data_IF_117799923166
#
_entry.id   IF_117799923166
#
_cell.length_a   1.000
_cell.length_b   1.000
_cell.length_c   1.000
_cell.angle_alpha   90.00
_cell.angle_beta   90.00
_cell.angle_gamma   90.00
#
_symmetry.space_group_name_H-M   'P 1'
#
loop_
_entity.id
_entity.type
_entity.pdbx_description
1 polymer ?
#
# COMPACT_ATOMS: atom_id res chain seq x y z
N UNK A 1 -39.99 -24.28 2.66
CA UNK A 1 -38.96 -24.42 3.15
C UNK A 1 -37.98 -24.43 2.02
N UNK A 2 -37.95 -24.53 1.07
CA UNK A 2 -36.66 -24.43 -0.16
C UNK A 2 -36.65 -23.42 -1.06
N UNK A 3 -37.60 -22.58 -0.95
CA UNK A 3 -37.13 -20.87 -1.16
C UNK A 3 -36.60 -19.93 0.17
N UNK A 4 -36.72 -20.06 0.80
CA UNK A 4 -35.80 -19.79 1.96
C UNK A 4 -34.53 -19.59 2.41
N UNK A 5 -34.67 -21.03 2.37
CA UNK A 5 -32.63 -21.50 1.79
C UNK A 5 -31.96 -21.27 0.68
N UNK A 6 -33.01 -20.91 -0.82
CA UNK A 6 -32.70 -19.96 -1.50
C UNK A 6 -32.14 -18.82 -1.28
N UNK A 7 -32.63 -18.09 -0.78
CA UNK A 7 -32.60 -16.96 -0.20
C UNK A 7 -31.61 -16.72 0.68
N UNK A 8 -31.00 -17.14 1.21
CA UNK A 8 -30.14 -17.88 2.44
C UNK A 8 -28.72 -17.62 1.88
N UNK A 9 -28.73 -18.61 0.78
CA UNK A 9 -27.51 -18.68 -0.08
C UNK A 9 -27.25 -17.49 -1.01
N UNK A 10 -27.91 -16.89 -1.49
CA UNK A 10 -27.74 -16.02 -2.01
C UNK A 10 -27.04 -14.71 -1.84
N UNK A 11 -27.67 -14.34 -0.24
CA UNK A 11 -26.76 -13.64 0.55
C UNK A 11 -25.79 -14.27 1.21
N UNK A 12 -25.22 -15.34 1.33
CA UNK A 12 -24.01 -15.66 1.52
C UNK A 12 -23.02 -15.74 0.50
N UNK A 13 -23.53 -15.36 -0.74
CA UNK A 13 -22.74 -15.49 -2.30
C UNK A 13 -22.52 -14.37 -2.26
N UNK A 14 -22.66 -13.44 -1.76
CA UNK A 14 -22.81 -11.58 -2.11
C UNK A 14 -21.54 -11.66 -0.58
N UNK A 15 -21.45 -12.16 0.08
CA UNK A 15 -20.53 -11.77 1.37
C UNK A 15 -19.00 -12.89 0.75
N UNK A 16 -19.27 -14.03 0.09
CA UNK A 16 -18.24 -14.27 -0.44
C UNK A 16 -17.84 -13.74 -1.51
N UNK A 17 -18.15 -13.28 -2.64
CA UNK A 17 -17.47 -12.52 -3.27
C UNK A 17 -17.03 -10.95 -2.94
N UNK A 18 -17.49 -10.18 -2.06
CA UNK A 18 -17.03 -9.36 -1.14
C UNK A 18 -15.96 -9.45 -0.35
N UNK A 19 -15.50 -10.79 0.03
CA UNK A 19 -14.68 -11.13 1.17
C UNK A 19 -13.34 -11.37 0.15
N UNK A 20 -13.24 -12.12 -1.04
CA UNK A 20 -12.79 -12.25 -2.07
C UNK A 20 -12.15 -11.05 -2.78
N UNK A 21 -12.66 -10.05 -3.29
CA UNK A 21 -12.44 -8.56 -3.48
C UNK A 21 -11.90 -7.98 -2.27
N UNK A 22 -11.84 -8.19 -1.20
CA UNK A 22 -11.47 -6.90 -0.15
C UNK A 22 -9.74 -8.13 -0.07
N UNK A 23 -9.95 -9.68 0.21
CA UNK A 23 -8.69 -10.11 0.32
C UNK A 23 -7.80 -9.40 -0.55
N UNK A 24 -8.22 -9.27 -1.61
CA UNK A 24 -7.81 -9.50 -3.12
C UNK A 24 -6.67 -8.04 -3.23
N UNK A 25 -7.56 -6.91 -2.98
CA UNK A 25 -7.11 -5.50 -2.48
C UNK A 25 -6.18 -5.11 -0.94
N UNK A 26 -6.69 -6.01 -0.11
CA UNK A 26 -5.70 -6.39 1.04
C UNK A 26 -4.40 -6.99 0.72
N UNK A 27 -3.88 -7.86 -0.21
CA UNK A 27 -2.76 -8.41 -0.76
C UNK A 27 -2.19 -7.36 -2.42
N UNK A 28 -2.66 -6.73 -2.88
CA UNK A 28 -2.19 -6.11 -3.88
C UNK A 28 -1.53 -4.88 -3.64
N UNK A 29 -2.80 -4.27 -2.33
CA UNK A 29 -1.90 -3.00 -1.28
C UNK A 29 -0.85 -3.41 -0.24
N UNK A 30 -0.55 -4.81 -0.11
CA UNK A 30 0.77 -5.12 1.08
C UNK A 30 1.91 -5.41 -0.30
N UNK A 31 1.23 -5.71 -1.37
CA UNK A 31 2.59 -5.55 -2.27
C UNK A 31 2.67 -4.61 -3.03
N UNK A 32 1.67 -3.70 -3.53
CA UNK A 32 2.63 -2.50 -3.44
C UNK A 32 3.00 -1.62 -2.79
N UNK A 33 2.95 -1.65 -1.43
CA UNK A 33 3.71 -0.91 -0.64
C UNK A 33 5.15 -1.52 -0.64
N UNK A 34 5.44 -2.99 -0.94
CA UNK A 34 6.66 -3.56 -1.02
C UNK A 34 7.92 -2.89 -2.40
N UNK A 35 6.74 -2.84 -3.18
CA UNK A 35 7.29 -2.32 -4.49
C UNK A 35 7.50 -1.03 -4.23
N UNK A 36 6.85 -0.19 -3.66
CA UNK A 36 6.94 1.39 -3.49
C UNK A 36 8.05 1.71 -2.89
N UNK A 37 8.14 0.81 -1.74
CA UNK A 37 9.56 1.13 -0.65
C UNK A 37 10.44 0.42 -1.32
N UNK A 38 10.67 -0.36 -2.05
CA UNK A 38 11.75 -1.06 -3.15
C UNK A 38 12.53 0.25 -3.85
N UNK A 39 11.42 1.09 -4.61
CA UNK A 39 11.60 1.93 -5.77
C UNK A 39 12.13 3.29 -4.55
N UNK A 40 11.48 3.51 -3.23
CA UNK A 40 11.72 4.53 -2.63
C UNK A 40 13.50 4.10 -2.24
N UNK A 41 13.71 3.35 -1.77
CA UNK A 41 15.27 3.11 -1.57
C UNK A 41 16.20 2.76 -2.59
N UNK A 42 15.64 2.64 -4.39
CA UNK A 42 16.42 2.82 -4.54
C UNK A 42 16.67 4.12 -5.52
N UNK A 43 15.98 5.42 -5.28
CA UNK A 43 15.77 6.66 -5.29
C UNK A 43 16.83 7.18 -4.29
N UNK A 44 16.90 6.65 -3.11
CA UNK A 44 17.61 7.34 -2.52
C UNK A 44 18.82 6.86 -2.41
N UNK A 45 19.69 5.74 -3.12
CA UNK A 45 20.69 5.25 -3.42
C UNK A 45 21.03 6.18 -4.97
N UNK A 46 20.06 6.26 -5.55
CA UNK A 46 20.38 7.82 -6.83
C UNK A 46 21.24 8.68 -6.17
N UNK A 47 19.92 9.45 -5.26
CA UNK A 47 20.45 10.51 -4.67
C UNK A 47 21.87 11.08 -3.84
N UNK A 48 21.83 9.67 -2.99
CA UNK A 48 23.83 9.34 -2.12
C UNK A 48 24.73 9.72 -3.15
N UNK A 49 24.35 8.88 -4.58
CA UNK A 49 25.47 8.39 -5.52
C UNK A 49 25.71 9.92 -6.39
N UNK A 50 24.71 10.95 -6.49
CA UNK A 50 24.67 12.26 -6.35
C UNK A 50 25.27 13.26 -5.87
N UNK A 51 25.06 13.27 -4.29
CA UNK A 51 25.44 13.98 -3.03
C UNK A 51 27.37 13.58 -3.40
N UNK A 52 27.64 12.26 -3.78
CA UNK A 52 29.23 11.40 -4.13
C UNK A 52 29.60 12.42 -4.80
N UNK A 53 29.22 12.63 -6.25
CA UNK A 53 29.24 13.29 -7.36
C UNK A 53 29.59 14.98 -7.07
N UNK A 54 29.19 15.32 -6.04
CA UNK A 54 29.17 16.59 -5.56
C UNK A 54 28.19 17.62 -6.18
N UNK A 55 26.82 17.01 -6.91
CA UNK A 55 26.17 17.90 -7.39
C UNK A 55 25.17 18.56 -6.70
N UNK A 56 25.28 19.50 -6.94
CA UNK A 56 24.60 20.96 -5.97
C UNK A 56 23.22 20.75 -5.41
N UNK A 57 21.98 20.26 -6.52
CA UNK A 57 20.90 18.94 -6.37
C UNK A 57 20.92 17.71 -5.66
N UNK A 58 21.58 17.92 -4.80
CA UNK A 58 21.28 16.05 -4.62
C UNK A 58 21.13 16.34 -3.21
N UNK A 59 21.04 17.36 -2.59
CA UNK A 59 20.22 17.42 -1.28
C UNK A 59 18.87 17.60 -1.46
N UNK A 60 18.16 18.30 -2.26
CA UNK A 60 16.58 18.30 -2.53
C UNK A 60 16.90 16.47 -3.01
N UNK A 61 16.64 16.22 -3.58
CA UNK A 61 16.60 14.56 -4.55
C UNK A 61 16.54 13.57 -3.02
N UNK A 62 17.38 14.03 -2.28
CA UNK A 62 17.88 12.77 -0.85
C UNK A 62 16.48 13.35 0.10
N UNK A 63 16.46 14.52 0.05
CA UNK A 63 14.80 14.54 0.60
C UNK A 63 13.66 14.32 0.25
N UNK A 64 13.58 14.60 -1.18
CA UNK A 64 12.34 13.91 -1.65
C UNK A 64 12.46 12.37 -1.82
N UNK A 65 13.29 11.81 -2.00
CA UNK A 65 13.55 10.34 -1.76
C UNK A 65 13.31 9.69 -0.42
N UNK A 66 13.72 10.66 0.54
CA UNK A 66 13.39 10.45 2.36
C UNK A 66 11.66 10.79 2.59
N UNK A 67 11.35 11.83 2.14
CA UNK A 67 9.38 11.80 1.98
C UNK A 67 9.32 10.73 1.35
N UNK A 68 9.46 10.42 0.28
CA UNK A 68 9.19 9.11 -0.52
C UNK A 68 8.84 7.95 0.69
N UNK A 69 10.05 7.80 1.06
CA UNK A 69 10.02 6.32 2.09
C UNK A 69 9.15 6.65 3.03
N UNK A 70 8.97 7.78 3.73
CA UNK A 70 8.15 8.07 4.93
C UNK A 70 6.66 8.09 4.48
N UNK A 71 6.07 8.65 3.55
CA UNK A 71 4.80 8.64 2.78
C UNK A 71 4.32 6.95 2.89
N UNK A 72 5.37 6.51 2.20
CA UNK A 72 5.00 4.88 2.14
C UNK A 72 4.68 4.10 3.69
N UNK A 73 5.71 4.18 4.59
CA UNK A 73 5.65 3.72 5.98
C UNK A 73 4.70 4.37 6.46
N UNK A 74 3.73 5.77 6.27
CA UNK A 74 2.52 5.89 6.94
C UNK A 74 1.08 5.88 6.30
N UNK A 75 1.76 5.11 5.25
CA UNK A 75 0.50 4.37 4.47
C UNK A 75 -0.16 3.61 5.64
N UNK A 76 0.33 2.50 5.78
CA UNK A 76 0.15 1.17 6.71
C UNK A 76 -0.12 2.23 7.85
N UNK A 77 0.36 3.09 8.67
CA UNK A 77 -0.34 3.33 9.90
C UNK A 77 -1.61 4.58 9.78
N UNK A 78 -1.84 4.40 8.45
CA UNK A 78 -3.24 5.56 7.95
C UNK A 78 -4.39 4.27 7.69
N UNK A 79 -3.87 2.98 6.87
CA UNK A 79 -4.97 2.31 6.73
C UNK A 79 -5.09 1.27 8.36
N UNK A 80 -4.33 1.31 8.59
CA UNK A 80 -4.04 0.66 10.35
C UNK A 80 -5.55 1.64 11.26
N UNK A 81 -5.11 2.86 11.00
CA UNK A 81 -6.16 3.89 12.14
C UNK A 81 -7.43 3.87 11.46
N UNK A 82 -7.86 3.75 9.43
CA UNK A 82 -9.44 3.82 9.14
C UNK A 82 -9.68 2.20 9.05
N UNK A 83 -8.88 1.48 9.26
CA UNK A 83 -9.64 -0.31 10.04
C UNK A 83 -9.93 -0.27 11.21
N UNK A 84 -9.37 0.59 12.34
CA UNK A 84 -9.52 0.72 13.89
C UNK A 84 -10.79 1.78 13.78
N UNK A 85 -10.94 2.54 12.90
CA UNK A 85 -12.19 3.30 13.44
C UNK A 85 -13.45 2.70 12.61
N UNK A 86 -13.04 2.15 11.47
CA UNK A 86 -14.46 1.00 10.92
C UNK A 86 -14.89 0.26 11.61
#
# INVERSE_FOLDING_TARGET
MFKLLSFFYFFLNDNVWARSIKATADRLGSEAQSIGLSIAIFGLVIAGIMLALGKQDAGNKITSAFFGCLVIVMSTSIVSFVKGVA
#
